data_IF_980145824334
#
_entry.id   IF_980145824334
#
_cell.length_a   1.000
_cell.length_b   1.000
_cell.length_c   1.000
_cell.angle_alpha   90.00
_cell.angle_beta   90.00
_cell.angle_gamma   90.00
#
_symmetry.space_group_name_H-M   'P 1'
#
loop_
_entity.id
_entity.type
_entity.pdbx_description
1 polymer ?
#
# COMPACT_ATOMS: atom_id res chain seq x y z
N UNK A 1 -10.39 -4.60 33.52
CA UNK A 1 -9.23 -5.49 33.80
C UNK A 1 -7.98 -6.18 32.03
N UNK A 2 -7.32 -5.36 32.14
CA UNK A 2 -6.08 -6.00 31.39
C UNK A 2 -6.11 -7.47 31.07
N UNK A 3 -6.48 -8.09 30.29
CA UNK A 3 -6.00 -9.97 29.70
C UNK A 3 -4.78 -10.11 29.85
N UNK A 4 -4.35 -10.87 30.55
CA UNK A 4 -2.64 -11.25 30.36
C UNK A 4 -2.65 -12.34 29.20
N UNK A 5 -1.62 -11.66 28.50
CA UNK A 5 -1.18 -12.15 27.21
C UNK A 5 -0.66 -13.67 27.23
N UNK A 6 -1.16 -14.61 26.31
CA UNK A 6 -1.31 -15.76 25.86
C UNK A 6 0.34 -16.06 25.50
N UNK A 7 1.09 -17.35 25.77
CA UNK A 7 1.86 -18.11 25.28
C UNK A 7 1.60 -17.93 23.60
N UNK A 8 2.01 -18.25 22.48
CA UNK A 8 1.65 -18.33 21.15
C UNK A 8 0.76 -19.38 21.27
N UNK A 9 -0.51 -19.43 20.47
CA UNK A 9 -1.05 -20.55 20.38
C UNK A 9 -0.75 -21.84 19.28
N UNK A 10 -0.71 -22.82 19.30
CA UNK A 10 -0.34 -23.66 18.48
C UNK A 10 -1.40 -24.13 17.35
N UNK A 11 -1.50 -24.33 16.41
CA UNK A 11 -2.52 -24.95 14.92
C UNK A 11 -3.23 -26.31 15.88
N UNK A 12 -4.41 -26.38 16.21
CA UNK A 12 -5.43 -27.52 16.67
C UNK A 12 -5.80 -26.33 18.16
N UNK A 13 -4.74 -25.86 18.62
CA UNK A 13 -5.36 -24.92 19.86
C UNK A 13 -7.25 -24.86 19.72
N UNK A 14 -7.86 -24.29 20.36
CA UNK A 14 -9.58 -23.88 20.91
C UNK A 14 -8.94 -22.59 20.79
N UNK A 15 -9.60 -21.46 20.31
CA UNK A 15 -9.56 -20.33 20.53
C UNK A 15 -11.13 -19.50 21.11
N UNK A 16 -11.26 -18.66 21.54
CA UNK A 16 -12.52 -18.09 22.12
C UNK A 16 -12.79 -16.53 21.74
N UNK A 17 -13.66 -16.91 20.87
CA UNK A 17 -14.00 -14.75 20.70
C UNK A 17 -14.91 -14.67 21.50
N UNK A 18 -14.63 -12.96 22.24
CA UNK A 18 -15.58 -12.61 23.22
C UNK A 18 -16.09 -11.50 22.47
N UNK A 19 -17.52 -11.64 22.50
CA UNK A 19 -18.45 -10.46 22.20
C UNK A 19 -19.65 -9.98 23.09
N UNK A 20 -19.27 -8.77 23.24
CA UNK A 20 -20.39 -7.82 24.30
C UNK A 20 -22.08 -7.80 23.26
N UNK A 21 -22.96 -8.05 23.35
CA UNK A 21 -24.07 -8.16 23.20
C UNK A 21 -24.37 -6.89 23.45
N UNK A 22 -25.81 -6.11 23.17
CA UNK A 22 -26.25 -4.73 23.37
C UNK A 22 -26.93 -4.65 24.99
N UNK A 23 -27.28 -6.09 25.55
CA UNK A 23 -28.08 -6.34 26.76
C UNK A 23 -26.89 -6.25 27.67
N UNK A 24 -25.78 -6.46 27.30
CA UNK A 24 -24.53 -6.27 28.19
C UNK A 24 -23.83 -8.04 28.27
N UNK A 25 -24.45 -9.14 28.27
CA UNK A 25 -24.25 -10.43 27.80
C UNK A 25 -22.95 -10.62 26.85
N UNK A 26 -22.21 -11.25 27.59
CA UNK A 26 -20.76 -11.79 27.18
C UNK A 26 -21.20 -12.77 26.54
N UNK A 27 -20.86 -13.32 24.98
CA UNK A 27 -20.77 -14.30 24.10
C UNK A 27 -19.76 -15.06 24.33
N UNK A 28 -19.13 -16.19 24.23
CA UNK A 28 -17.75 -16.57 23.94
C UNK A 28 -18.70 -17.92 22.94
N UNK A 29 -17.88 -17.53 21.05
CA UNK A 29 -17.72 -18.70 20.22
C UNK A 29 -16.51 -19.38 20.45
N UNK A 30 -16.45 -20.51 20.47
CA UNK A 30 -15.23 -21.45 20.30
C UNK A 30 -14.97 -21.36 19.03
N UNK A 31 -13.42 -21.33 18.68
CA UNK A 31 -12.92 -21.75 17.15
C UNK A 31 -11.59 -22.44 17.58
N UNK A 32 -11.48 -23.14 15.97
CA UNK A 32 -9.80 -23.96 16.26
C UNK A 32 -9.00 -22.75 15.34
N UNK A 33 -7.93 -22.90 15.47
CA UNK A 33 -6.38 -22.45 15.16
C UNK A 33 -6.45 -23.27 14.19
N UNK A 34 -6.67 -23.05 12.69
CA UNK A 34 -6.41 -24.27 11.52
C UNK A 34 -4.75 -23.48 10.88
N UNK A 35 -4.68 -22.44 10.77
CA UNK A 35 -3.28 -21.74 10.32
C UNK A 35 -3.18 -20.48 11.02
N UNK A 36 -1.43 -20.61 10.70
CA UNK A 36 -0.96 -19.19 11.07
C UNK A 36 0.10 -19.15 9.89
N UNK A 37 -0.31 -17.35 9.45
CA UNK A 37 0.48 -17.29 9.01
C UNK A 37 0.60 -15.14 8.60
N UNK A 38 1.53 -15.16 7.52
CA UNK A 38 1.44 -13.23 7.03
C UNK A 38 0.37 -13.37 5.87
N UNK A 39 -0.44 -12.60 6.39
CA UNK A 39 -2.12 -12.70 5.72
C UNK A 39 -1.69 -10.92 5.70
N UNK A 40 -2.70 -10.68 4.14
CA UNK A 40 -2.54 -9.15 3.83
C UNK A 40 -3.99 -8.40 4.73
N UNK A 41 -3.83 -7.63 5.51
CA UNK A 41 -4.68 -6.51 5.94
C UNK A 41 -5.79 -6.19 4.87
N UNK A 42 -7.12 -5.80 5.33
CA UNK A 42 -7.95 -4.71 4.20
C UNK A 42 -6.78 -4.11 3.95
N UNK A 43 -6.14 -3.20 4.49
CA UNK A 43 -5.24 -2.05 4.35
C UNK A 43 -4.07 -2.30 3.09
N UNK A 44 -3.43 -2.06 2.44
CA UNK A 44 -2.49 -1.96 1.39
C UNK A 44 -1.33 -2.37 2.15
N UNK A 45 -0.70 -3.32 1.60
CA UNK A 45 0.81 -3.16 2.37
C UNK A 45 1.15 -4.93 2.69
N UNK A 46 2.81 -4.65 3.16
CA UNK A 46 3.30 -6.16 3.55
C UNK A 46 1.95 -6.53 4.62
N UNK A 47 1.33 -7.71 4.78
CA UNK A 47 0.69 -8.12 5.67
C UNK A 47 1.02 -8.37 7.45
N UNK A 48 0.24 -9.06 8.27
CA UNK A 48 0.88 -9.37 9.19
C UNK A 48 0.71 -10.53 9.97
N UNK A 49 1.48 -11.30 11.04
CA UNK A 49 0.90 -12.29 11.66
C UNK A 49 -0.53 -12.55 12.05
N UNK A 50 -1.15 -13.39 11.44
CA UNK A 50 -2.61 -13.58 11.76
C UNK A 50 -2.48 -15.13 12.41
N UNK A 51 -3.84 -15.40 12.57
CA UNK A 51 -4.23 -16.56 13.07
C UNK A 51 -5.84 -16.71 12.13
N UNK A 52 -5.98 -17.61 11.49
CA UNK A 52 -6.77 -18.54 10.75
C UNK A 52 -7.80 -18.96 11.62
N UNK A 53 -8.97 -19.25 12.19
CA UNK A 53 -9.76 -19.96 13.64
C UNK A 53 -10.76 -19.70 12.76
N UNK A 54 -11.30 -21.23 12.45
CA UNK A 54 -12.78 -21.98 12.04
C UNK A 54 -13.50 -21.69 13.27
N UNK A 55 -14.57 -20.96 13.19
CA UNK A 55 -15.55 -20.83 14.08
C UNK A 55 -16.67 -20.02 13.66
N UNK A 56 -18.25 -20.76 14.32
CA UNK A 56 -19.74 -20.21 13.58
C UNK A 56 -19.81 -19.09 14.61
N UNK A 57 -19.76 -18.21 14.18
CA UNK A 57 -20.54 -16.77 14.89
C UNK A 57 -21.78 -16.31 14.30
N UNK A 58 -22.80 -16.34 15.29
CA UNK A 58 -24.19 -16.66 15.58
C UNK A 58 -24.58 -14.76 14.83
N UNK A 59 -24.38 -13.80 15.45
CA UNK A 59 -24.04 -12.48 15.09
C UNK A 59 -22.68 -12.00 14.14
N UNK A 60 -22.84 -11.98 13.05
CA UNK A 60 -21.57 -11.48 12.26
C UNK A 60 -21.46 -10.21 12.22
N UNK A 61 -21.84 -9.78 13.21
CA UNK A 61 -21.88 -7.98 12.12
C UNK A 61 -21.63 -6.97 13.23
N UNK A 62 -21.66 -6.67 13.82
CA UNK A 62 -21.52 -5.34 14.27
C UNK A 62 -20.56 -4.83 14.56
N UNK A 63 -19.40 -5.58 15.13
CA UNK A 63 -17.96 -4.76 15.29
C UNK A 63 -16.84 -6.10 15.16
N UNK A 64 -16.02 -5.63 14.35
CA UNK A 64 -14.63 -6.08 14.33
C UNK A 64 -13.57 -5.48 14.63
N UNK A 65 -12.98 -6.05 15.37
CA UNK A 65 -11.73 -5.75 16.48
C UNK A 65 -12.45 -6.52 17.61
N UNK A 66 -12.60 -7.39 17.92
CA UNK A 66 -13.21 -8.58 18.92
C UNK A 66 -11.87 -9.34 19.84
N UNK A 67 -11.50 -9.18 21.21
CA UNK A 67 -11.05 -9.84 21.41
C UNK A 67 -10.82 -11.69 21.57
N UNK A 68 -9.54 -12.12 20.88
CA UNK A 68 -10.17 -13.61 20.67
C UNK A 68 -8.78 -14.12 22.33
N UNK A 69 -9.29 -15.04 22.81
CA UNK A 69 -9.08 -15.71 23.95
C UNK A 69 -8.22 -17.17 23.73
N UNK A 70 -7.13 -17.49 24.22
CA UNK A 70 -6.68 -18.70 24.58
C UNK A 70 -6.73 -19.29 26.18
N UNK A 71 -7.42 -20.32 26.64
CA UNK A 71 -7.63 -20.06 28.33
C UNK A 71 -7.30 -18.86 29.11
N UNK A 72 -8.41 -18.31 28.68
CA UNK A 72 -9.03 -16.93 29.22
C UNK A 72 -7.53 -15.83 29.45
N UNK A 73 -6.71 -15.90 28.08
CA UNK A 73 -5.95 -15.14 27.92
C UNK A 73 -6.08 -14.13 26.58
N UNK A 74 -5.28 -13.09 26.53
CA UNK A 74 -5.52 -12.43 24.68
C UNK A 74 -4.63 -13.24 23.85
N UNK A 75 -5.27 -13.87 22.90
CA UNK A 75 -4.46 -14.54 21.75
C UNK A 75 -4.10 -13.67 20.60
N UNK A 76 -5.35 -12.28 20.59
CA UNK A 76 -4.61 -11.37 19.52
C UNK A 76 -6.54 -10.68 19.12
N UNK A 77 -6.73 -9.95 17.82
CA UNK A 77 -7.87 -9.40 17.90
C UNK A 77 -8.42 -9.54 16.59
N UNK A 78 -9.48 -10.39 16.51
CA UNK A 78 -10.44 -10.24 15.86
C UNK A 78 -10.56 -9.08 14.56
N UNK A 79 -10.07 -9.34 13.15
CA UNK A 79 -10.33 -8.31 12.12
C UNK A 79 -11.11 -8.61 11.24
N UNK A 80 -11.69 -9.95 10.79
CA UNK A 80 -12.35 -10.38 9.60
C UNK A 80 -13.04 -11.53 9.87
N UNK A 81 -14.42 -11.75 9.54
CA UNK A 81 -14.97 -12.74 9.38
C UNK A 81 -15.67 -13.03 8.04
N UNK A 82 -15.34 -14.42 7.73
CA UNK A 82 -16.15 -14.85 6.08
C UNK A 82 -17.17 -15.40 6.89
N UNK A 83 -18.33 -15.22 6.48
CA UNK A 83 -19.50 -16.01 6.79
C UNK A 83 -19.88 -17.08 5.81
N UNK A 84 -19.05 -17.12 5.10
CA UNK A 84 -19.52 -18.30 3.77
C UNK A 84 -18.51 -19.50 4.66
N UNK A 85 -17.17 -19.10 4.47
CA UNK A 85 -16.00 -20.00 5.12
C UNK A 85 -16.27 -20.64 6.40
N UNK A 86 -16.94 -19.67 7.25
CA UNK A 86 -17.00 -19.31 8.04
C UNK A 86 -15.64 -19.45 9.11
N UNK A 87 -14.72 -18.01 8.56
CA UNK A 87 -13.20 -17.86 8.88
C UNK A 87 -13.01 -16.77 9.65
N UNK A 88 -12.10 -16.86 10.45
CA UNK A 88 -12.03 -15.79 11.40
C UNK A 88 -10.34 -15.28 11.26
N UNK A 89 -10.28 -13.76 10.31
CA UNK A 89 -8.93 -13.28 10.65
C UNK A 89 -8.83 -12.57 11.66
N UNK A 90 -7.69 -13.07 12.94
CA UNK A 90 -7.43 -12.80 14.16
C UNK A 90 -5.67 -12.44 14.02
N UNK A 91 -5.47 -10.54 14.53
CA UNK A 91 -4.13 -10.12 14.58
C UNK A 91 -3.26 -10.83 15.55
N UNK A 92 -2.44 -11.29 15.50
CA UNK A 92 -1.80 -11.69 16.83
C UNK A 92 -1.29 -10.75 18.35
N UNK A 93 -1.19 -11.45 19.19
CA UNK A 93 -0.98 -10.61 20.08
C UNK A 93 0.74 -10.00 19.88
N UNK A 94 1.52 -10.37 19.32
CA UNK A 94 3.10 -10.35 18.62
C UNK A 94 2.61 -9.08 18.45
N UNK A 95 1.66 -8.81 17.13
CA UNK A 95 1.53 -7.36 16.59
C UNK A 95 1.09 -6.60 17.60
N UNK A 96 -0.56 -6.69 18.21
CA UNK A 96 -0.90 -5.63 18.79
C UNK A 96 -0.06 -5.27 20.04
N UNK A 97 0.87 -6.09 20.62
CA UNK A 97 1.68 -5.50 21.93
C UNK A 97 2.93 -4.42 20.98
N UNK A 98 3.51 -4.75 19.78
CA UNK A 98 3.71 -4.16 19.01
C UNK A 98 3.65 -2.91 18.65
N UNK A 99 2.47 -2.70 18.11
CA UNK A 99 1.54 -1.88 18.01
C UNK A 99 1.15 -0.50 19.15
N UNK A 100 0.80 -1.30 20.16
CA UNK A 100 0.63 -0.72 21.74
C UNK A 100 2.10 0.04 21.82
N UNK A 101 2.83 -0.86 21.98
CA UNK A 101 4.10 -0.27 22.46
C UNK A 101 5.06 0.86 21.79
N UNK A 102 4.29 0.63 20.43
CA UNK A 102 4.65 1.84 19.35
C UNK A 102 3.75 3.42 19.77
N UNK A 103 2.46 3.16 19.65
CA UNK A 103 1.75 3.95 19.77
C UNK A 103 1.65 4.90 21.34
N UNK A 104 1.92 4.20 22.42
CA UNK A 104 2.65 4.54 23.74
C UNK A 104 3.77 5.87 23.54
N UNK A 105 4.42 5.88 22.52
CA UNK A 105 5.86 6.90 22.15
C UNK A 105 5.41 8.27 21.66
N UNK A 106 6.02 9.03 22.50
CA UNK A 106 5.39 10.51 21.84
C UNK A 106 5.29 10.67 20.64
N UNK A 107 6.33 9.99 19.55
CA UNK A 107 5.89 9.74 17.99
C UNK A 107 5.68 8.42 17.20
N UNK A 108 4.59 8.37 17.01
CA UNK A 108 4.48 6.80 16.41
C UNK A 108 5.04 6.55 15.32
N UNK A 109 6.27 5.93 14.94
CA UNK A 109 7.15 5.50 14.32
C UNK A 109 6.59 4.14 13.16
N UNK A 110 5.38 3.52 13.74
CA UNK A 110 4.84 2.79 12.59
C UNK A 110 5.60 1.39 12.60
N UNK A 111 5.46 0.48 11.39
CA UNK A 111 5.91 -0.61 10.95
C UNK A 111 7.11 -0.49 10.15
N UNK A 112 8.45 -1.16 10.40
CA UNK A 112 9.45 -0.91 9.72
C UNK A 112 9.17 -1.95 8.11
N UNK A 113 10.10 -1.23 6.82
CA UNK A 113 10.30 -1.87 5.34
C UNK A 113 11.43 -1.94 5.07
N UNK A 114 11.88 -2.63 4.51
CA UNK A 114 13.17 -2.31 3.44
C UNK A 114 13.12 -1.59 2.82
N UNK A 115 11.91 -1.53 1.68
CA UNK A 115 11.33 -1.15 0.58
C UNK A 115 12.30 -1.74 -0.71
N UNK A 116 11.64 -2.82 -0.54
CA UNK A 116 12.04 -3.40 -1.77
C UNK A 116 10.32 -4.23 -2.43
N UNK A 117 10.60 -4.26 -3.73
CA UNK A 117 10.02 -5.47 -4.29
C UNK A 117 10.71 -6.97 -4.90
N UNK A 118 10.10 -7.94 -4.58
CA UNK A 118 10.40 -9.53 -4.34
C UNK A 118 10.26 -10.27 -5.60
N UNK A 119 10.37 -11.30 -6.02
CA UNK A 119 10.07 -11.97 -7.14
C UNK A 119 10.51 -13.63 -6.32
N UNK A 120 9.86 -14.53 -6.37
CA UNK A 120 10.49 -16.13 -6.06
C UNK A 120 11.09 -16.36 -7.22
N UNK A 121 12.19 -17.64 -6.35
CA UNK A 121 13.36 -17.63 -7.40
C UNK A 121 13.08 -19.56 -7.87
N UNK A 122 11.70 -19.73 -7.63
CA UNK A 122 10.96 -21.79 -7.92
C UNK A 122 11.36 -21.46 -9.77
N UNK A 123 11.17 -20.55 -10.72
CA UNK A 123 11.58 -20.78 -11.80
C UNK A 123 13.45 -21.80 -12.58
N UNK A 124 13.65 -22.81 -12.62
CA UNK A 124 15.19 -22.92 -13.11
C UNK A 124 15.70 -22.19 -13.72
N UNK A 125 15.49 -21.46 -15.07
CA UNK A 125 15.71 -20.56 -15.69
C UNK A 125 16.32 -19.37 -15.25
N UNK A 126 15.77 -18.64 -14.33
CA UNK A 126 15.87 -17.82 -13.40
C UNK A 126 17.09 -17.85 -12.88
N UNK A 127 17.22 -19.25 -11.92
CA UNK A 127 18.33 -19.59 -10.90
C UNK A 127 19.35 -20.01 -11.50
N UNK A 128 19.18 -20.38 -12.94
CA UNK A 128 20.11 -20.91 -13.49
C UNK A 128 21.20 -19.39 -13.84
N UNK A 129 20.44 -18.13 -14.10
CA UNK A 129 20.63 -16.82 -15.06
C UNK A 129 21.18 -16.37 -13.31
N UNK A 130 20.65 -16.80 -12.07
CA UNK A 130 21.31 -16.21 -10.64
C UNK A 130 21.88 -16.70 -10.44
N UNK A 131 22.65 -17.49 -11.08
CA UNK A 131 23.91 -18.77 -10.60
C UNK A 131 23.30 -18.90 -9.07
N UNK A 132 22.29 -19.24 -8.73
CA UNK A 132 21.75 -19.91 -7.73
C UNK A 132 22.35 -21.61 -7.45
N UNK A 133 22.68 -22.35 -6.54
CA UNK A 133 22.84 -23.40 -6.33
C UNK A 133 21.45 -24.65 -6.40
N UNK A 134 21.62 -25.74 -6.92
CA UNK A 134 20.13 -26.19 -6.83
C UNK A 134 19.35 -26.17 -5.36
N UNK A 135 19.91 -26.34 -3.65
CA UNK A 135 19.77 -26.37 -2.65
C UNK A 135 19.68 -25.11 -2.07
N UNK A 136 20.51 -23.84 -2.90
CA UNK A 136 20.29 -22.50 -2.11
C UNK A 136 18.44 -21.78 -2.35
N UNK A 137 18.02 -20.90 -1.67
CA UNK A 137 17.26 -20.57 -1.26
C UNK A 137 17.26 -19.14 -1.89
N UNK A 138 16.10 -18.37 -1.76
CA UNK A 138 16.46 -16.71 -1.53
C UNK A 138 15.47 -16.21 -2.69
N UNK A 139 15.05 -14.65 -2.25
CA UNK A 139 14.42 -13.78 -2.99
C UNK A 139 15.02 -13.26 -4.06
N UNK A 140 14.95 -13.00 -5.35
CA UNK A 140 15.36 -11.93 -6.51
C UNK A 140 14.82 -10.74 -6.27
N UNK A 141 15.66 -9.73 -6.13
CA UNK A 141 14.92 -8.36 -6.07
C UNK A 141 14.63 -7.59 -7.01
N UNK A 142 13.09 -7.54 -7.28
CA UNK A 142 12.92 -6.95 -8.67
C UNK A 142 12.92 -5.75 -8.73
N UNK A 143 13.17 -4.40 -7.66
CA UNK A 143 13.40 -3.38 -7.33
C UNK A 143 13.72 -2.67 -6.00
N UNK A 144 14.43 -1.52 -5.75
CA UNK A 144 14.63 -1.22 -4.41
C UNK A 144 14.31 0.36 -4.55
N UNK A 145 13.52 0.78 -3.43
CA UNK A 145 13.23 2.23 -3.58
C UNK A 145 13.89 3.26 -2.98
N UNK A 146 14.47 4.39 -3.62
CA UNK A 146 15.13 4.94 -3.90
C UNK A 146 15.01 5.52 -2.17
N UNK A 147 15.96 5.98 -1.18
CA UNK A 147 15.85 6.63 -0.06
C UNK A 147 15.21 5.32 0.97
N UNK A 148 15.42 4.10 1.09
CA UNK A 148 14.63 3.47 1.12
C UNK A 148 15.81 2.40 2.29
N UNK A 149 15.42 1.61 3.24
CA UNK A 149 16.40 0.78 4.05
C UNK A 149 17.37 0.35 2.74
N UNK A 150 16.84 -0.85 2.50
CA UNK A 150 17.56 -1.44 1.50
C UNK A 150 18.38 -0.34 0.68
N UNK A 151 18.07 0.27 -0.29
CA UNK A 151 18.83 1.73 -0.97
C UNK A 151 19.92 1.98 -0.29
N UNK A 152 19.55 2.60 1.10
CA UNK A 152 20.17 3.06 1.78
C UNK A 152 21.68 2.57 2.30
N UNK A 153 21.59 0.87 2.39
CA UNK A 153 22.10 -0.16 2.75
C UNK A 153 22.82 -0.51 1.39
N UNK A 154 22.99 -0.01 0.13
CA UNK A 154 23.85 -0.56 -1.24
C UNK A 154 22.74 -1.47 -1.48
N UNK A 155 21.83 -2.51 -1.65
CA UNK A 155 21.07 -3.26 -2.40
C UNK A 155 20.86 -2.92 -3.44
N UNK A 156 20.25 -3.31 -4.49
CA UNK A 156 20.13 -3.36 -5.89
C UNK A 156 19.39 -4.53 -6.36
N UNK A 157 18.80 -3.27 -7.66
CA UNK A 157 17.97 -5.08 -8.17
C UNK A 157 18.99 -5.84 -9.07
N UNK A 158 18.57 -7.15 -9.36
CA UNK A 158 19.25 -8.02 -9.81
C UNK A 158 20.30 -8.90 -8.46
N UNK A 159 20.30 -8.02 -7.22
CA UNK A 159 20.65 -9.03 -6.19
C UNK A 159 19.35 -10.26 -5.50
N UNK A 160 20.18 -11.30 -4.66
CA UNK A 160 18.86 -12.18 -4.16
C UNK A 160 19.52 -12.17 -2.78
N UNK A 161 17.99 -11.95 -2.09
CA UNK A 161 17.97 -12.07 -0.77
C UNK A 161 18.15 -13.19 -0.20
N UNK A 162 19.28 -13.80 0.60
CA UNK A 162 19.03 -15.22 0.56
C UNK A 162 18.85 -15.42 2.40
N UNK A 163 19.17 -14.61 3.19
CA UNK A 163 18.82 -14.47 4.57
C UNK A 163 18.41 -13.12 4.86
N UNK A 164 17.91 -12.60 6.43
CA UNK A 164 18.20 -11.89 7.43
C UNK A 164 18.23 -12.03 8.42
N UNK A 165 19.09 -11.71 9.31
CA UNK A 165 19.84 -11.90 10.27
C UNK A 165 20.13 -13.09 10.63
N UNK A 166 20.66 -14.03 9.87
CA UNK A 166 21.41 -15.30 9.58
C UNK A 166 20.11 -16.65 9.62
N UNK A 167 18.76 -15.97 9.21
CA UNK A 167 17.83 -16.78 9.18
C UNK A 167 17.09 -17.11 7.87
N UNK A 168 17.76 -18.21 6.93
CA UNK A 168 17.60 -18.58 5.42
C UNK A 168 16.20 -18.17 5.06
N UNK A 169 16.14 -17.89 3.74
CA UNK A 169 14.75 -17.36 3.41
C UNK A 169 14.85 -18.54 1.96
N UNK A 170 13.90 -19.58 1.65
CA UNK A 170 13.23 -20.11 0.46
C UNK A 170 13.19 -19.53 -0.53
N UNK A 171 13.15 -20.61 -1.43
CA UNK A 171 13.23 -19.84 -3.16
C UNK A 171 11.45 -19.71 -3.14
N UNK A 172 10.25 -19.74 -2.14
CA UNK A 172 9.31 -19.52 -1.90
C UNK A 172 8.80 -18.05 -1.33
N UNK A 173 9.55 -17.67 -0.53
CA UNK A 173 9.98 -16.72 0.42
C UNK A 173 9.84 -17.04 2.07
N UNK A 174 9.68 -18.08 2.12
CA UNK A 174 9.77 -18.57 3.57
C UNK A 174 11.02 -19.03 4.38
N UNK A 175 10.75 -18.65 5.62
CA UNK A 175 11.85 -19.32 6.24
C UNK A 175 10.93 -20.23 8.03
N UNK A 176 11.75 -20.78 8.40
CA UNK A 176 11.78 -21.21 9.74
C UNK A 176 11.34 -20.56 11.32
N UNK A 177 10.63 -20.55 11.06
CA UNK A 177 9.90 -19.56 12.44
C UNK A 177 9.94 -20.79 14.02
N UNK A 178 10.71 -20.35 14.84
CA UNK A 178 10.94 -21.55 16.30
C UNK A 178 9.49 -22.04 16.53
N UNK A 179 8.37 -21.29 16.85
CA UNK A 179 7.01 -21.38 17.68
C UNK A 179 6.26 -21.72 16.21
N UNK A 180 6.44 -20.95 14.84
CA UNK A 180 5.41 -20.75 14.01
C UNK A 180 5.26 -21.74 12.83
N UNK A 181 6.59 -22.84 12.59
CA UNK A 181 7.03 -23.06 11.32
C UNK A 181 7.10 -22.14 10.46
N UNK A 182 6.79 -22.83 9.55
CA UNK A 182 7.08 -21.66 8.09
C UNK A 182 6.12 -20.56 8.05
N UNK A 183 6.92 -19.69 8.02
CA UNK A 183 6.40 -18.37 7.90
C UNK A 183 6.86 -17.27 6.67
N UNK A 184 6.18 -16.31 5.73
CA UNK A 184 6.97 -15.59 4.92
C UNK A 184 7.74 -14.54 5.66
N UNK A 185 9.19 -14.59 4.86
CA UNK A 185 10.19 -13.40 5.11
C UNK A 185 9.78 -12.10 5.85
N UNK A 186 8.87 -11.66 5.52
CA UNK A 186 8.78 -10.00 5.64
C UNK A 186 7.77 -9.89 7.11
N UNK A 187 7.92 -10.99 7.88
CA UNK A 187 7.91 -11.30 9.31
C UNK A 187 9.18 -11.10 10.04
N UNK A 188 10.12 -11.44 9.47
CA UNK A 188 12.05 -11.10 9.55
C UNK A 188 11.69 -9.64 10.31
N UNK A 189 11.02 -8.69 9.18
CA UNK A 189 10.99 -7.43 9.17
C UNK A 189 9.87 -7.11 9.64
N UNK A 190 8.57 -7.19 9.93
CA UNK A 190 7.36 -6.63 10.33
C UNK A 190 7.07 -7.00 11.73
N UNK A 191 7.16 -8.24 11.75
CA UNK A 191 6.90 -8.80 12.98
C UNK A 191 7.81 -8.76 14.01
N UNK A 192 9.20 -8.72 13.53
CA UNK A 192 10.31 -8.64 14.85
C UNK A 192 10.52 -7.44 15.35
N UNK A 193 10.19 -6.63 14.21
CA UNK A 193 12.19 -4.98 14.28
C UNK A 193 10.82 -3.98 14.50
N UNK A 194 11.49 -2.98 14.72
CA UNK A 194 11.13 -1.80 14.89
C UNK A 194 12.29 -1.09 13.86
N UNK A 195 11.45 0.47 13.67
CA UNK A 195 11.64 0.97 13.02
C UNK A 195 12.93 1.97 13.69
N UNK A 196 14.29 2.29 12.83
CA UNK A 196 15.62 2.14 13.35
C UNK A 196 16.11 0.73 13.83
N UNK A 197 15.83 0.01 13.82
CA UNK A 197 16.70 -1.54 14.02
C UNK A 197 17.26 -1.79 12.86
N UNK A 198 18.66 -2.10 13.12
CA UNK A 198 19.99 -2.48 12.07
C UNK A 198 19.33 -3.84 11.90
N UNK A 199 19.51 -4.42 10.59
CA UNK A 199 19.48 -6.12 10.11
C UNK A 199 20.57 -6.46 9.03
N UNK A 200 20.84 -7.39 9.19
CA UNK A 200 22.12 -8.06 8.54
C UNK A 200 21.20 -8.40 7.09
N UNK A 201 21.36 -8.36 5.98
CA UNK A 201 21.22 -8.66 4.76
C UNK A 201 22.00 -9.85 3.66
N UNK A 202 22.14 -11.01 3.85
CA UNK A 202 22.51 -11.86 3.04
C UNK A 202 22.12 -11.95 2.27
N UNK A 203 23.33 -11.30 0.83
CA UNK A 203 22.53 -10.94 -0.17
C UNK A 203 23.53 -11.89 -1.72
N UNK A 204 23.05 -12.37 -2.29
CA UNK A 204 23.83 -13.10 -3.52
C UNK A 204 23.90 -11.78 -4.84
N UNK A 205 25.39 -11.29 -5.35
CA UNK A 205 24.93 -10.35 -6.22
C UNK A 205 25.85 -11.01 -7.31
N UNK A 206 25.25 -11.35 -8.67
CA UNK A 206 26.20 -11.96 -9.65
C UNK A 206 27.25 -12.81 -9.49
N UNK A 207 26.27 -13.77 -8.61
CA UNK A 207 27.04 -14.84 -8.01
C UNK A 207 28.25 -14.61 -6.78
N UNK A 208 27.85 -13.24 -5.86
CA UNK A 208 29.15 -13.15 -5.09
C UNK A 208 28.35 -13.15 -4.08
N UNK A 209 28.21 -14.05 -2.82
CA UNK A 209 27.55 -13.29 -1.86
C UNK A 209 28.57 -12.55 -1.01
N UNK A 210 27.35 -11.42 -0.30
CA UNK A 210 27.82 -10.55 0.45
C UNK A 210 27.05 -10.03 1.58
N UNK A 211 27.16 -9.49 2.55
CA UNK A 211 26.55 -8.99 3.81
C UNK A 211 26.08 -7.25 3.59
N UNK A 212 24.91 -6.90 3.54
CA UNK A 212 24.64 -5.35 3.63
C UNK A 212 23.79 -5.25 4.96
N UNK A 213 24.16 -4.13 6.09
CA UNK A 213 23.52 -3.58 7.09
C UNK A 213 22.81 -2.37 6.39
N UNK A 214 21.74 -2.69 7.25
CA UNK A 214 20.44 -1.66 6.61
C UNK A 214 19.75 -1.22 8.34
N UNK A 215 19.52 0.22 8.04
CA UNK A 215 18.79 0.71 9.45
C UNK A 215 17.53 0.64 9.10
N UNK A 216 16.62 0.06 9.44
CA UNK A 216 15.42 -0.03 8.90
C UNK A 216 14.37 1.34 9.38
N UNK A 217 13.54 1.84 7.90
CA UNK A 217 13.12 2.94 7.92
C UNK A 217 11.91 2.54 8.02
N UNK A 218 10.51 3.68 8.54
CA UNK A 218 9.02 3.84 8.04
C UNK A 218 8.84 4.04 6.33
N UNK A 219 7.90 3.33 5.62
CA UNK A 219 7.46 4.13 4.58
C UNK A 219 6.36 4.50 5.01
N UNK A 220 6.62 6.07 4.57
CA UNK A 220 5.35 7.17 4.52
C UNK A 220 4.69 6.81 3.27
N UNK A 221 3.29 6.70 3.52
CA UNK A 221 2.47 6.25 2.46
C UNK A 221 1.97 7.85 1.35
N UNK A 222 2.01 8.53 2.32
CA UNK A 222 2.09 10.31 1.35
C UNK A 222 3.35 10.40 1.18
N UNK A 223 4.40 9.79 0.89
CA UNK A 223 5.44 10.01 -0.16
C UNK A 223 5.69 9.17 -1.47
N UNK A 224 5.04 8.14 -0.95
CA UNK A 224 4.70 7.73 -2.43
C UNK A 224 4.21 8.05 -3.97
N UNK A 225 4.65 8.03 -4.76
CA UNK A 225 4.45 8.59 -6.30
C UNK A 225 2.85 8.67 -6.45
N UNK A 226 2.10 7.02 -6.15
CA UNK A 226 1.09 6.86 -5.95
C UNK A 226 0.66 5.57 -5.12
N UNK A 227 -0.22 7.16 -3.89
CA UNK A 227 -0.47 6.59 -2.23
C UNK A 227 -1.37 5.21 -2.34
N UNK A 228 -1.06 4.78 -1.47
CA UNK A 228 -2.38 3.22 -1.74
C UNK A 228 -3.79 3.92 -0.81
N UNK A 229 -3.42 4.37 -0.16
CA UNK A 229 -4.58 5.25 0.60
C UNK A 229 -4.19 6.27 2.08
N UNK A 230 -4.81 7.67 1.94
CA UNK A 230 -4.85 8.56 2.39
C UNK A 230 -6.04 8.89 3.65
N UNK A 231 -5.78 8.29 4.69
CA UNK A 231 -6.63 8.44 5.88
C UNK A 231 -6.55 10.24 6.29
N UNK A 232 -7.84 10.28 6.53
CA UNK A 232 -8.02 11.80 7.20
C UNK A 232 -7.75 13.31 6.32
N UNK A 233 -7.85 12.90 5.24
CA UNK A 233 -7.87 13.82 4.01
C UNK A 233 -8.28 13.71 2.81
N UNK A 234 -9.15 14.63 2.65
CA UNK A 234 -9.68 14.85 0.93
C UNK A 234 -9.11 14.62 -0.20
N UNK A 235 -9.02 13.82 -1.13
CA UNK A 235 -8.31 14.09 -1.97
C UNK A 235 -8.40 15.33 -2.84
N UNK A 236 -7.21 15.35 -3.76
CA UNK A 236 -6.21 16.53 -4.10
C UNK A 236 -6.95 16.74 -5.71
N UNK A 237 -7.66 17.70 -6.16
CA UNK A 237 -8.18 17.80 -7.00
C UNK A 237 -8.33 19.46 -7.88
N UNK A 238 -8.38 19.18 -9.22
CA UNK A 238 -8.94 20.83 -9.79
C UNK A 238 -9.43 20.43 -10.38
N UNK A 239 -10.88 21.60 -11.02
CA UNK A 239 -11.66 21.49 -11.69
C UNK A 239 -11.61 22.62 -12.45
N UNK A 240 -11.36 22.93 -13.72
CA UNK A 240 -11.05 24.36 -14.77
C UNK A 240 -11.56 24.06 -15.77
N UNK A 241 -12.33 25.02 -16.28
CA UNK A 241 -13.33 25.27 -17.09
C UNK A 241 -14.49 24.17 -17.92
N UNK A 242 -14.26 23.01 -16.45
CA UNK A 242 -14.84 21.40 -16.96
C UNK A 242 -13.72 19.99 -17.07
N UNK A 243 -12.57 20.58 -17.26
CA UNK A 243 -11.63 19.79 -17.17
C UNK A 243 -11.04 19.56 -15.31
N UNK A 244 -11.32 17.97 -15.04
CA UNK A 244 -11.45 17.45 -14.22
C UNK A 244 -9.83 17.08 -13.79
N UNK A 245 -8.86 17.59 -12.87
CA UNK A 245 -7.63 16.67 -12.75
C UNK A 245 -7.66 16.34 -10.97
N UNK A 246 -6.95 15.44 -10.93
CA UNK A 246 -7.41 14.60 -9.89
C UNK A 246 -5.33 13.85 -9.53
N UNK A 247 -4.96 13.70 -8.21
CA UNK A 247 -3.84 13.08 -7.89
C UNK A 247 -4.00 11.63 -7.43
N UNK A 248 -3.32 10.80 -8.59
CA UNK A 248 -3.50 8.91 -8.99
C UNK A 248 -3.68 8.30 -7.01
N UNK A 249 -4.42 7.84 -7.31
CA UNK A 249 -4.26 7.11 -5.51
C UNK A 249 -4.88 5.74 -5.94
N UNK A 250 -4.21 4.56 -5.44
CA UNK A 250 -4.55 2.95 -5.28
C UNK A 250 -6.21 3.19 -5.08
N UNK A 251 -6.83 4.33 -4.62
CA UNK A 251 -8.39 3.83 -4.28
C UNK A 251 -8.94 4.24 -5.56
N UNK A 252 -8.19 5.36 -6.18
CA UNK A 252 -8.77 5.42 -7.42
C UNK A 252 -8.74 4.09 -8.33
N UNK A 253 -7.44 3.86 -8.52
CA UNK A 253 -7.67 2.32 -9.46
C UNK A 253 -8.51 1.12 -9.30
N UNK A 254 -9.06 1.12 -7.79
CA UNK A 254 -10.01 0.02 -7.07
C UNK A 254 -10.84 0.52 -7.37
N UNK A 255 -11.77 1.89 -7.80
CA UNK A 255 -12.93 2.53 -8.84
C UNK A 255 -13.22 1.90 -10.04
N UNK A 256 -12.15 1.37 -11.00
CA UNK A 256 -12.71 0.42 -11.61
C UNK A 256 -12.95 -1.06 -11.57
N UNK A 257 -13.09 -1.62 -10.05
CA UNK A 257 -13.90 -2.82 -9.91
C UNK A 257 -12.81 -3.83 -9.55
N UNK A 258 -13.48 -4.66 -8.94
CA UNK A 258 -12.72 -6.03 -8.17
C UNK A 258 -11.40 -6.33 -9.19
N UNK A 259 -11.24 -6.80 -10.47
CA UNK A 259 -10.65 -7.03 -11.37
C UNK A 259 -9.89 -5.26 -11.95
N UNK A 260 -9.62 -4.63 -11.01
CA UNK A 260 -8.91 -3.46 -11.46
C UNK A 260 -7.63 -3.37 -12.11
N UNK A 261 -6.60 -4.75 -12.00
CA UNK A 261 -5.40 -4.02 -12.16
C UNK A 261 -5.50 -5.33 -13.52
N UNK A 262 -6.47 -5.64 -14.44
CA UNK A 262 -6.81 -5.84 -15.54
C UNK A 262 -7.74 -5.05 -16.42
N UNK A 263 -8.26 -4.04 -15.58
CA UNK A 263 -9.70 -3.16 -15.92
C UNK A 263 -9.22 -2.18 -16.02
N UNK A 264 -8.29 -1.48 -15.33
CA UNK A 264 -8.01 0.33 -15.18
C UNK A 264 -6.62 0.63 -16.26
N UNK A 265 -7.37 1.67 -16.33
CA UNK A 265 -6.33 2.47 -17.86
C UNK A 265 -4.95 1.87 -17.30
N UNK A 266 -3.96 1.78 -18.56
CA UNK A 266 -2.57 0.78 -18.65
C UNK A 266 -1.66 2.30 -18.62
N UNK A 267 -1.61 3.00 -18.56
CA UNK A 267 -0.48 4.20 -18.07
C UNK A 267 -0.88 4.57 -16.67
N UNK A 268 -2.13 4.85 -16.44
CA UNK A 268 -2.03 4.65 -14.73
C UNK A 268 -1.62 3.52 -14.14
N UNK A 269 -2.04 2.08 -14.52
CA UNK A 269 -1.72 1.07 -14.01
C UNK A 269 -0.06 1.07 -13.98
N UNK A 270 0.49 1.68 -15.32
CA UNK A 270 2.07 1.68 -15.55
C UNK A 270 2.41 2.40 -14.43
N UNK A 271 2.05 3.72 -13.99
CA UNK A 271 2.73 4.77 -12.70
C UNK A 271 2.54 4.18 -11.84
N UNK A 272 1.54 3.14 -11.02
CA UNK A 272 1.30 2.52 -9.77
C UNK A 272 2.79 1.30 -9.92
N UNK A 273 2.68 0.48 -10.79
CA UNK A 273 3.35 -0.37 -10.71
C UNK A 273 4.66 -0.36 -11.69
N UNK A 274 5.43 0.74 -11.59
CA UNK A 274 6.68 1.04 -12.00
C UNK A 274 6.49 2.36 -11.96
N UNK A 275 6.76 2.66 -10.71
CA UNK A 275 7.03 4.15 -10.08
C UNK A 275 7.80 5.03 -10.09
N UNK A 276 9.26 3.95 -10.72
CA UNK A 276 11.21 4.24 -10.56
C UNK A 276 11.09 5.23 -12.08
N UNK A 277 9.66 4.85 -12.97
CA UNK A 277 9.87 5.58 -14.90
C UNK A 277 9.61 7.13 -14.14
N UNK A 278 8.99 7.32 -13.18
CA UNK A 278 8.32 8.79 -13.18
C UNK A 278 8.30 9.54 -12.28
N UNK A 279 9.37 8.95 -10.93
CA UNK A 279 9.52 9.71 -9.83
C UNK A 279 10.85 10.20 -10.31
N UNK A 280 11.63 10.13 -11.35
CA UNK A 280 12.78 11.67 -11.80
C UNK A 280 11.64 13.06 -11.94
N UNK A 281 10.59 12.64 -12.80
CA UNK A 281 9.81 14.08 -13.28
C UNK A 281 8.59 14.11 -12.62
N UNK A 282 8.24 13.44 -11.88
CA UNK A 282 6.90 13.28 -10.99
C UNK A 282 6.98 13.48 -9.13
N UNK A 283 6.45 13.91 -8.43
CA UNK A 283 6.02 13.51 -6.87
C UNK A 283 4.70 12.99 -6.60
N UNK A 284 3.40 13.33 -7.51
CA UNK A 284 2.91 12.87 -7.70
C UNK A 284 1.96 13.03 -9.08
N UNK A 285 1.41 11.73 -9.36
CA UNK A 285 0.98 11.71 -11.01
C UNK A 285 -0.30 12.21 -11.04
N UNK A 286 -0.41 13.34 -11.27
CA UNK A 286 -1.59 14.43 -11.58
C UNK A 286 -2.21 13.60 -13.20
N UNK A 287 -3.43 13.51 -13.17
CA UNK A 287 -4.52 13.11 -14.51
C UNK A 287 -5.52 13.79 -14.62
N UNK A 288 -5.73 13.57 -15.87
CA UNK A 288 -7.39 14.36 -16.45
C UNK A 288 -8.13 13.11 -16.26
N UNK A 289 -8.93 13.15 -15.01
CA UNK A 289 -9.46 12.07 -14.71
C UNK A 289 -11.11 12.07 -15.32
N UNK A 290 -11.96 13.31 -15.55
CA UNK A 290 -12.77 13.37 -16.88
C UNK A 290 -13.07 14.98 -17.69
N UNK A 291 -14.23 14.69 -18.06
CA UNK A 291 -14.55 16.61 -18.76
C UNK A 291 -15.93 16.16 -18.54
N UNK A 292 -16.35 17.72 -17.83
CA UNK A 292 -17.29 18.01 -17.74
C UNK A 292 -17.97 18.88 -19.38
N UNK A 293 -18.85 18.14 -19.86
CA UNK A 293 -19.10 19.27 -20.82
C UNK A 293 -19.49 20.75 -20.72
N UNK A 294 -18.93 21.76 -20.99
CA UNK A 294 -19.16 22.80 -20.96
C UNK A 294 -18.72 23.83 -21.99
N UNK A 295 -18.76 25.09 -22.48
CA UNK A 295 -18.32 26.11 -23.85
C UNK A 295 -17.24 26.00 -23.69
N UNK A 296 -16.42 25.59 -22.43
CA UNK A 296 -14.79 25.59 -22.71
C UNK A 296 -14.29 24.43 -23.53
N UNK A 297 -15.09 23.44 -23.21
CA UNK A 297 -14.57 21.69 -23.46
C UNK A 297 -14.89 21.23 -24.63
N UNK A 298 -15.70 22.13 -25.46
CA UNK A 298 -16.19 21.90 -26.71
C UNK A 298 -15.11 20.83 -27.36
N UNK A 299 -15.09 19.68 -28.00
CA UNK A 299 -14.21 19.16 -28.61
C UNK A 299 -13.05 17.76 -27.67
N UNK A 300 -13.82 18.24 -26.23
CA UNK A 300 -12.47 17.06 -25.17
C UNK A 300 -13.63 16.67 -24.56
N UNK A 301 -14.86 16.46 -24.73
CA UNK A 301 -16.15 15.72 -23.79
C UNK A 301 -15.32 14.22 -23.60
N UNK A 302 -14.50 13.42 -24.26
CA UNK A 302 -14.72 12.40 -24.33
C UNK A 302 -12.89 11.69 -23.54
N UNK A 303 -12.13 13.33 -23.67
CA UNK A 303 -10.84 12.89 -23.08
C UNK A 303 -10.88 12.29 -21.34
N UNK A 304 -10.03 11.39 -21.12
CA UNK A 304 -10.04 11.06 -19.34
C UNK A 304 -9.12 9.93 -19.31
N UNK A 305 -8.45 9.82 -17.77
CA UNK A 305 -7.51 8.79 -17.54
C UNK A 305 -6.17 9.45 -18.42
N UNK A 306 -5.61 10.43 -18.58
CA UNK A 306 -4.62 11.32 -19.71
C UNK A 306 -3.43 11.87 -17.87
N UNK A 307 -2.36 11.34 -18.25
CA UNK A 307 -1.46 11.87 -17.15
C UNK A 307 -1.24 13.24 -17.73
N UNK A 308 -0.92 14.34 -17.09
CA UNK A 308 -0.85 15.60 -17.46
C UNK A 308 1.09 15.78 -17.46
N UNK A 309 1.61 15.76 -18.34
CA UNK A 309 3.24 16.20 -18.54
C UNK A 309 3.43 17.88 -18.35
N UNK A 310 2.83 18.48 -19.04
CA UNK A 310 2.98 19.83 -18.88
C UNK A 310 1.91 20.83 -18.89
N UNK A 311 2.02 22.13 -18.54
CA UNK A 311 0.81 23.07 -18.66
C UNK A 311 1.59 24.73 -19.23
N UNK A 312 0.86 25.15 -19.67
CA UNK A 312 1.90 26.29 -20.42
C UNK A 312 3.30 26.36 -20.56
N UNK A 313 4.00 25.20 -21.05
CA UNK A 313 5.36 24.89 -20.89
C UNK A 313 6.27 24.25 -19.95
N UNK A 314 4.96 24.44 -18.43
CA UNK A 314 5.81 23.95 -17.10
C UNK A 314 5.31 22.74 -17.13
N UNK A 315 6.42 22.10 -16.04
CA UNK A 315 6.57 20.12 -16.00
C UNK A 315 5.48 20.59 -14.79
N UNK A 316 4.69 19.27 -14.83
CA UNK A 316 3.99 19.03 -13.43
C UNK A 316 4.22 18.16 -12.70
N UNK A 317 4.78 18.29 -11.32
CA UNK A 317 5.23 17.31 -10.34
C UNK A 317 3.88 16.81 -9.63
N UNK A 318 2.99 17.59 -8.75
CA UNK A 318 2.00 17.73 -8.54
C UNK A 318 0.71 18.23 -8.41
N UNK A 319 0.11 18.18 -7.57
CA UNK A 319 -1.19 19.34 -7.92
C UNK A 319 -0.81 20.56 -7.45
N UNK A 320 -0.30 20.83 -6.61
CA UNK A 320 0.39 22.53 -6.24
C UNK A 320 0.75 23.21 -7.74
N UNK A 321 1.95 22.23 -8.61
CA UNK A 321 2.63 22.77 -9.81
C UNK A 321 1.79 22.58 -10.82
N UNK A 322 0.73 22.14 -11.04
CA UNK A 322 -0.35 22.28 -12.17
C UNK A 322 -1.06 23.38 -11.53
N UNK A 323 -1.64 23.73 -10.31
CA UNK A 323 -2.20 24.93 -9.60
C UNK A 323 -1.31 26.24 -10.42
N UNK A 324 -0.02 26.01 -10.29
CA UNK A 324 0.71 27.39 -10.39
C UNK A 324 0.51 27.86 -12.05
N UNK A 325 1.02 26.51 -12.70
CA UNK A 325 1.10 26.57 -14.22
C UNK A 325 -0.40 27.31 -14.81
N UNK A 326 -1.49 27.11 -14.18
CA UNK A 326 -2.17 27.96 -14.94
C UNK A 326 -2.50 29.42 -14.09
N UNK A 327 -2.28 29.59 -13.17
CA UNK A 327 -1.99 30.97 -12.43
C UNK A 327 -0.85 31.56 -13.04
N UNK A 328 0.37 31.24 -13.64
CA UNK A 328 1.50 31.92 -14.42
C UNK A 328 0.98 32.66 -15.91
N UNK A 329 -0.25 32.39 -16.36
CA UNK A 329 -0.68 32.65 -17.51
C UNK A 329 -2.46 33.15 -17.91
N UNK A 330 -2.47 34.47 -16.78
CA UNK A 330 -3.55 34.79 -16.67
C UNK A 330 -4.49 35.76 -18.14
N UNK A 331 -5.68 35.25 -18.29
CA UNK A 331 -6.17 35.79 -19.41
C UNK A 331 -5.77 35.42 -20.81
N UNK A 332 -5.01 34.91 -20.53
CA UNK A 332 -4.47 33.63 -21.91
C UNK A 332 -4.72 32.32 -22.37
N UNK A 333 -4.39 31.75 -23.85
CA UNK A 333 -4.93 30.57 -23.97
C UNK A 333 -3.92 29.68 -22.81
N UNK A 334 -4.24 28.62 -22.62
CA UNK A 334 -3.59 27.84 -21.77
C UNK A 334 -3.04 26.65 -22.60
N UNK A 335 -2.39 25.66 -22.62
CA UNK A 335 -1.63 24.54 -23.28
C UNK A 335 -1.66 23.78 -22.04
N UNK A 336 -2.02 22.30 -22.50
CA UNK A 336 -1.65 21.12 -21.50
C UNK A 336 -1.46 19.99 -22.41
N UNK A 337 -0.71 19.67 -21.91
CA UNK A 337 0.16 18.36 -22.84
C UNK A 337 0.24 17.51 -21.70
N UNK A 338 -0.11 15.92 -22.23
CA UNK A 338 -0.31 14.94 -21.86
C UNK A 338 0.83 13.89 -22.06
N UNK A 339 1.32 12.93 -20.95
CA UNK A 339 2.31 12.04 -21.46
C UNK A 339 2.43 11.09 -22.39
N UNK A 340 0.61 10.87 -22.74
CA UNK A 340 0.12 9.77 -24.02
C UNK A 340 -0.14 10.66 -24.80
N UNK A 341 0.53 9.97 -26.28
CA UNK A 341 0.45 10.90 -27.31
C UNK A 341 0.37 12.40 -27.91
N UNK A 342 0.69 12.57 -28.86
CA UNK A 342 1.19 14.23 -29.19
C UNK A 342 -0.55 15.26 -29.13
N UNK A 343 -1.16 14.78 -27.57
CA UNK A 343 -2.48 15.74 -27.29
C UNK A 343 -1.77 16.86 -26.53
N UNK A 344 -2.56 17.89 -27.26
CA UNK A 344 -2.41 19.14 -26.04
C UNK A 344 -4.04 19.56 -26.15
N UNK A 345 -4.36 19.77 -25.60
CA UNK A 345 -5.43 20.37 -24.84
C UNK A 345 -5.72 22.11 -24.77
N UNK A 346 -5.88 22.94 -25.27
CA UNK A 346 -6.25 24.12 -25.45
C UNK A 346 -6.98 24.95 -24.73
N UNK A 347 -7.13 25.44 -23.50
CA UNK A 347 -8.36 26.55 -22.74
C UNK A 347 -8.25 27.58 -22.96
N UNK A 348 -9.11 28.84 -23.52
CA UNK A 348 -8.87 29.99 -23.24
C UNK A 348 -9.69 30.38 -21.90
N UNK A 349 -8.92 31.33 -21.19
CA UNK A 349 -8.99 31.47 -19.67
C UNK A 349 -9.49 32.50 -18.99
N UNK A 350 -10.34 33.26 -20.48
CA UNK A 350 -11.34 33.98 -19.91
C UNK A 350 -12.89 33.23 -20.18
N UNK A 351 -13.15 32.23 -21.26
CA UNK A 351 -14.24 31.12 -21.11
C UNK A 351 -13.78 30.42 -19.83
N UNK A 352 -12.84 29.81 -19.54
CA UNK A 352 -12.81 29.05 -18.07
C UNK A 352 -13.27 29.62 -17.15
N UNK A 353 -12.89 31.06 -16.75
CA UNK A 353 -13.05 31.61 -15.42
C UNK A 353 -14.39 32.00 -15.18
N UNK A 354 -15.56 32.35 -16.57
CA UNK A 354 -16.73 32.38 -16.69
C UNK A 354 -17.50 31.27 -16.36
N UNK A 355 -17.03 29.89 -17.07
CA UNK A 355 -17.74 28.58 -16.56
C UNK A 355 -17.38 28.40 -15.19
N UNK A 356 -16.46 27.93 -14.47
CA UNK A 356 -15.93 28.58 -13.27
C UNK A 356 -16.71 28.84 -12.49
N UNK A 357 -17.16 30.25 -12.65
CA UNK A 357 -18.14 30.74 -11.78
C UNK A 357 -19.83 30.18 -12.03
N UNK A 358 -19.64 29.64 -13.23
CA UNK A 358 -21.18 29.22 -13.21
C UNK A 358 -21.41 27.64 -12.97
N UNK A 359 -20.38 27.29 -12.77
CA UNK A 359 -19.91 25.50 -12.27
C UNK A 359 -20.59 26.06 -10.86
N UNK A 360 -19.76 26.98 -9.75
CA UNK A 360 -20.16 27.45 -8.59
C UNK A 360 -21.70 27.65 -7.99
N UNK A 361 -22.21 28.78 -9.43
CA UNK A 361 -23.53 28.82 -9.07
C UNK A 361 -24.34 27.46 -8.95
N UNK A 362 -24.13 26.79 -10.15
CA UNK A 362 -24.62 25.52 -10.26
C UNK A 362 -25.01 24.01 -9.31
N UNK A 363 -23.89 24.60 -7.84
CA UNK A 363 -24.05 23.99 -6.69
C UNK A 363 -22.81 23.40 -6.51
N UNK A 364 -21.44 23.31 -7.31
CA UNK A 364 -20.38 22.73 -7.26
C UNK A 364 -19.82 23.64 -5.77
N UNK A 365 -19.37 23.27 -5.02
CA UNK A 365 -18.96 24.19 -3.77
C UNK A 365 -17.74 24.25 -3.65
N UNK A 366 -16.49 24.01 -4.64
CA UNK A 366 -15.29 24.50 -4.84
C UNK A 366 -14.46 23.83 -5.88
N UNK A 367 -14.42 24.50 -6.69
CA UNK A 367 -13.13 24.37 -7.85
C UNK A 367 -12.13 23.28 -7.49
N UNK A 368 -11.60 23.39 -6.35
CA UNK A 368 -9.93 22.98 -6.05
C UNK A 368 -9.94 22.50 -4.38
N UNK A 369 -9.06 21.21 -4.34
CA UNK A 369 -9.08 21.24 -3.04
C UNK A 369 -7.26 20.65 -2.99
N UNK A 370 -6.27 21.56 -2.69
CA UNK A 370 -4.95 21.05 -2.38
C UNK A 370 -4.49 21.21 -1.57
N UNK A 371 -4.02 20.18 -0.49
CA UNK A 371 -3.38 20.44 0.85
C UNK A 371 -1.57 20.30 0.69
#
# INVERSE_FOLDING_TARGET
>A
VPFAITTPPKIGNTLEILQLEDNGLTLLTPGILQSIDITASFLPGPGFLTYMVKASMQNAASSYSLPVLCGGKLAGVLISYDVKDQLCDVVSTDIVTRFLKEAANDKYMGFPSLGVTIARTEDASLRQWLKLADDQGGLYIHSVRKGGAADAAGMKQGDVLLAVDGQAIDRRGYYAHPNYGSLSWGHLIRGEKSTGDAVVLSVLRDGTPMDLKATLTREEESARLVPSHLFDRAPNYLLKGGLVFQELSRAILEGFGEDWQSRAPLNLLDAYKNPDKYEASMERVVFLSGVIPTPATVGYERLRNLIVHKVNGQEIKNMKTLMAAFASNPNELHSIEFTEENLTVYLDDTVTTSVDAQLLERGITRLSHVE
#
